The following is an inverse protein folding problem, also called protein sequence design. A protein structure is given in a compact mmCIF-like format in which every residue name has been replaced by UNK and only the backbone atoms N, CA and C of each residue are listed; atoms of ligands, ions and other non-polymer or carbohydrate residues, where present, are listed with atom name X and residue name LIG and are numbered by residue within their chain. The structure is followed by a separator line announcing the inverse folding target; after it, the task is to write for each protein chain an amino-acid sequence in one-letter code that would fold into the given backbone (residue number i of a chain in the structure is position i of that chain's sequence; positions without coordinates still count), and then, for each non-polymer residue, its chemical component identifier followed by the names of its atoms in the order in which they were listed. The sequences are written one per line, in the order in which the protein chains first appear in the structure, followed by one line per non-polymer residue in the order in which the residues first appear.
data_IF_251840957776
#
_entry.id   IF_251840957776
#
_cell.length_a   1.000
_cell.length_b   1.000
_cell.length_c   1.000
_cell.angle_alpha   90.00
_cell.angle_beta   90.00
_cell.angle_gamma   90.00
#
_symmetry.space_group_name_H-M   'P 1'
#
loop_
_entity.id
_entity.type
_entity.pdbx_description
1 polymer ?
#
# COMPACT_ATOMS: atom_id res chain seq x y z
N UNK A 1 -9.77 9.37 11.51
CA UNK A 1 -10.11 8.15 10.26
C UNK A 1 -8.84 9.14 8.69
N UNK A 2 -8.06 8.18 8.22
CA UNK A 2 -7.49 8.79 7.41
C UNK A 2 -8.49 8.81 5.86
N UNK A 3 -7.44 9.27 4.76
CA UNK A 3 -8.40 9.27 3.71
C UNK A 3 -7.20 8.98 2.68
N UNK A 4 -8.01 8.19 1.07
CA UNK A 4 -7.67 8.01 0.06
C UNK A 4 -8.05 9.32 -0.96
N UNK A 5 -6.59 9.68 -1.08
CA UNK A 5 -6.54 11.26 -2.25
C UNK A 5 -5.95 10.43 -3.70
N UNK A 6 -6.89 10.44 -4.32
CA UNK A 6 -6.43 10.15 -5.90
C UNK A 6 -5.71 11.25 -6.62
N UNK A 7 -4.79 10.91 -7.39
CA UNK A 7 -4.33 11.90 -7.80
C UNK A 7 -4.32 11.28 -9.34
N UNK A 8 -4.68 12.29 -10.58
CA UNK A 8 -4.58 12.43 -11.77
C UNK A 8 -3.14 12.78 -12.27
N UNK A 9 -2.61 12.18 -13.51
CA UNK A 9 -1.69 12.49 -14.50
C UNK A 9 -1.88 12.30 -15.56
N UNK A 10 -1.72 13.28 -16.27
CA UNK A 10 -2.41 13.09 -18.07
C UNK A 10 -2.85 11.48 -18.73
N UNK A 11 -4.02 11.89 -17.80
CA UNK A 11 -4.80 10.45 -17.97
C UNK A 11 -4.33 9.24 -17.31
N UNK A 12 -3.77 9.12 -16.73
CA UNK A 12 -3.28 8.23 -15.32
C UNK A 12 -3.62 8.20 -14.38
N UNK A 13 -3.95 7.64 -13.33
CA UNK A 13 -4.19 7.43 -12.16
C UNK A 13 -3.57 6.93 -11.02
N UNK A 14 -3.54 7.55 -9.82
CA UNK A 14 -3.03 6.94 -8.67
C UNK A 14 -3.43 7.11 -7.45
N UNK A 15 -3.52 6.79 -6.50
CA UNK A 15 -4.01 6.64 -5.05
C UNK A 15 -2.77 6.62 -3.91
N UNK A 16 -3.13 7.41 -3.24
CA UNK A 16 -2.33 7.76 -1.85
C UNK A 16 -3.23 7.42 -1.02
N UNK A 17 -3.38 6.40 0.27
CA UNK A 17 -3.53 5.84 1.69
C UNK A 17 -2.46 6.84 2.60
N UNK A 18 -3.58 7.95 2.84
CA UNK A 18 -2.94 9.16 3.95
C UNK A 18 -3.53 8.61 5.41
N UNK A 19 -2.55 8.83 6.44
CA UNK A 19 -2.95 8.53 7.82
C UNK A 19 -3.70 10.10 8.13
N UNK A 20 -4.63 9.90 9.09
CA UNK A 20 -5.19 11.27 10.23
C UNK A 20 -4.45 12.39 10.30
N UNK A 21 -2.94 12.52 10.16
CA UNK A 21 -2.52 13.77 10.44
C UNK A 21 -1.35 13.91 9.29
N UNK A 22 -2.42 13.37 7.90
CA UNK A 22 -1.68 13.60 6.39
C UNK A 22 -0.53 12.90 5.88
N UNK A 23 -0.14 12.21 6.70
CA UNK A 23 1.30 11.26 6.64
C UNK A 23 0.53 10.42 5.31
N UNK A 24 1.21 10.16 4.07
CA UNK A 24 1.29 9.24 3.29
C UNK A 24 1.23 7.96 3.85
N UNK A 25 0.73 6.91 4.00
CA UNK A 25 1.13 5.43 4.45
C UNK A 25 1.63 4.77 3.07
N UNK A 26 0.72 4.70 2.15
CA UNK A 26 1.71 3.72 0.92
C UNK A 26 0.96 4.78 -0.52
N UNK A 27 1.32 4.87 -1.41
CA UNK A 27 0.95 4.90 -2.77
C UNK A 27 0.88 3.88 -3.74
N UNK A 28 0.03 3.77 -4.86
CA UNK A 28 -0.39 2.57 -5.55
C UNK A 28 0.35 2.91 -6.51
N UNK A 29 0.06 1.88 -7.94
CA UNK A 29 0.88 1.74 -8.92
C UNK A 29 -0.25 2.95 -9.67
N UNK A 30 0.16 3.35 -10.81
CA UNK A 30 -0.50 3.60 -11.88
C UNK A 30 -1.22 3.30 -12.73
N UNK A 31 -2.61 3.33 -12.40
CA UNK A 31 -3.56 3.02 -13.72
C UNK A 31 -4.01 3.73 -14.64
N UNK A 32 -4.39 3.15 -15.86
CA UNK A 32 -4.95 3.28 -16.96
C UNK A 32 -6.34 4.04 -16.82
N UNK A 33 -6.86 4.29 -16.17
CA UNK A 33 -8.27 4.58 -16.01
C UNK A 33 -8.40 5.04 -13.74
N UNK A 34 -9.62 5.60 -13.94
CA UNK A 34 -10.23 6.33 -12.83
C UNK A 34 -10.97 4.91 -12.16
N UNK A 35 -11.51 4.13 -12.52
CA UNK A 35 -12.23 3.27 -12.27
C UNK A 35 -11.84 1.92 -11.66
N UNK A 36 -10.28 1.98 -12.71
CA UNK A 36 -9.36 0.82 -12.16
C UNK A 36 -8.41 1.33 -10.96
N UNK A 37 -8.19 2.49 -10.66
CA UNK A 37 -7.97 3.25 -9.88
C UNK A 37 -8.69 2.76 -8.13
N UNK A 38 -9.91 3.45 -8.37
CA UNK A 38 -11.06 3.25 -7.56
C UNK A 38 -11.02 1.40 -7.26
N UNK A 39 -10.89 0.51 -7.90
CA UNK A 39 -11.03 -0.57 -8.13
C UNK A 39 -9.94 -1.55 -6.95
N UNK A 40 -8.78 -0.55 -7.43
CA UNK A 40 -7.13 -0.95 -6.29
C UNK A 40 -7.37 -0.57 -5.38
N UNK A 41 -8.24 0.81 -4.93
CA UNK A 41 -8.77 1.16 -3.60
C UNK A 41 -9.49 0.28 -2.63
N UNK A 42 -10.30 -0.38 -3.44
CA UNK A 42 -11.77 -1.46 -2.81
C UNK A 42 -10.97 -2.78 -2.49
N UNK A 43 -9.63 -2.84 -3.41
CA UNK A 43 -8.70 -4.48 -3.00
C UNK A 43 -8.09 -4.20 -1.96
N UNK A 44 -7.58 -2.71 -1.31
CA UNK A 44 -7.19 -2.52 -0.23
C UNK A 44 -7.43 -2.79 1.11
N UNK A 45 -8.93 -2.17 0.74
CA UNK A 45 -9.86 -2.19 1.73
C UNK A 45 -10.50 -3.59 2.50
N UNK A 46 -10.75 -3.92 1.41
CA UNK A 46 -10.82 -5.56 1.30
C UNK A 46 -10.08 -6.98 2.05
N UNK A 47 -8.62 -6.41 1.76
CA UNK A 47 -7.72 -7.50 1.56
C UNK A 47 -6.28 -6.92 2.71
N UNK A 48 -6.36 -5.42 2.70
CA UNK A 48 -5.12 -5.16 3.69
C UNK A 48 -5.69 -5.70 5.30
N UNK A 49 -6.41 -5.47 5.56
CA UNK A 49 -6.86 -6.07 7.09
C UNK A 49 -5.87 -7.58 7.79
N UNK A 50 -6.53 -8.41 6.60
CA UNK A 50 -6.30 -9.54 6.89
C UNK A 50 -5.01 -10.46 5.49
N UNK A 51 -3.85 -9.70 5.15
CA UNK A 51 -2.90 -9.78 4.86
C UNK A 51 -2.01 -10.38 5.45
N UNK A 52 -1.38 -11.56 5.43
CA UNK A 52 0.10 -11.67 5.91
C UNK A 52 1.26 -11.17 5.28
N UNK A 53 2.50 -11.02 6.01
CA UNK A 53 3.43 -10.49 6.40
C UNK A 53 4.48 -11.33 6.00
N UNK A 54 5.28 -11.40 4.77
CA UNK A 54 6.50 -11.92 3.75
C UNK A 54 7.86 -11.20 4.20
N UNK A 55 8.84 -11.85 4.79
CA UNK A 55 9.98 -11.15 5.09
C UNK A 55 11.30 -11.47 4.12
N UNK A 56 10.97 -10.98 2.71
CA UNK A 56 11.82 -11.27 1.35
C UNK A 56 13.13 -11.05 2.05
N UNK A 57 13.52 -10.42 3.22
CA UNK A 57 14.82 -10.02 3.37
C UNK A 57 15.59 -11.28 4.46
N UNK A 58 14.51 -12.42 4.83
CA UNK A 58 15.25 -13.34 6.01
C UNK A 58 15.49 -14.45 5.05
N UNK A 59 14.28 -15.15 4.34
CA UNK A 59 14.15 -16.41 3.37
C UNK A 59 13.39 -15.84 2.16
N UNK A 60 14.30 -15.82 1.23
CA UNK A 60 13.68 -15.53 -0.81
C UNK A 60 12.78 -16.65 -1.16
N UNK A 61 13.01 -17.60 -0.34
CA UNK A 61 11.95 -18.98 -0.64
C UNK A 61 10.74 -19.18 -0.10
N UNK A 62 10.75 -18.97 1.16
CA UNK A 62 9.59 -18.43 2.30
C UNK A 62 8.52 -17.84 1.44
N UNK A 63 7.54 -18.19 0.54
CA UNK A 63 6.27 -17.66 -0.08
C UNK A 63 5.11 -17.58 0.66
N UNK A 64 4.48 -16.56 0.99
CA UNK A 64 3.41 -16.57 1.33
C UNK A 64 2.34 -16.29 0.70
N UNK A 65 1.00 -17.01 1.00
CA UNK A 65 -0.04 -16.67 0.25
C UNK A 65 -0.81 -15.13 -0.23
N UNK A 66 -0.81 -15.23 -1.10
CA UNK A 66 -1.81 -13.27 -1.16
C UNK A 66 -3.08 -13.58 -0.86
N UNK A 67 -3.12 -12.33 0.15
CA UNK A 67 -2.69 -11.27 0.23
C UNK A 67 -1.90 -11.17 1.04
N UNK A 68 -0.96 -10.28 0.93
CA UNK A 68 0.57 -9.83 1.51
C UNK A 68 1.04 -8.58 1.39
N UNK A 69 1.72 -8.39 2.74
CA UNK A 69 2.89 -7.18 2.90
C UNK A 69 4.00 -7.76 2.09
N UNK A 70 4.78 -7.49 1.38
CA UNK A 70 6.61 -8.57 1.21
C UNK A 70 6.94 -7.28 1.06
N UNK A 71 7.94 -7.66 2.40
CA UNK A 71 8.98 -6.54 2.80
C UNK A 71 10.01 -6.87 2.36
N UNK A 72 10.75 -5.96 1.72
CA UNK A 72 11.96 -5.45 0.78
C UNK A 72 13.57 -4.76 1.28
N UNK A 73 14.13 -4.72 1.27
CA UNK A 73 15.71 -3.59 1.19
C UNK A 73 16.03 -3.27 0.10
N UNK A 74 16.27 -2.59 0.20
CA UNK A 74 17.28 -1.58 -0.78
C UNK A 74 18.38 -1.90 -0.82
N UNK A 75 18.99 -1.31 -1.82
CA UNK A 75 20.58 -1.01 -1.78
C UNK A 75 20.83 -0.42 -1.03
N UNK A 76 20.79 0.51 -0.49
CA UNK A 76 21.03 1.39 0.68
C UNK A 76 20.95 0.74 1.93
N UNK A 77 20.11 -0.54 2.32
CA UNK A 77 19.78 -0.94 3.57
C UNK A 77 18.55 -0.19 4.17
N UNK A 78 17.61 0.09 3.42
CA UNK A 78 16.81 0.64 3.65
C UNK A 78 15.22 0.03 3.50
N UNK A 79 14.53 -0.60 4.35
CA UNK A 79 13.45 -1.26 4.11
C UNK A 79 11.85 -0.35 4.00
N UNK A 80 11.22 -1.75 2.69
CA UNK A 80 10.37 -0.89 2.34
C UNK A 80 9.45 -2.51 2.18
N UNK A 81 8.15 -1.87 1.93
CA UNK A 81 6.92 -2.94 1.82
C UNK A 81 6.34 -2.87 0.15
N UNK A 82 5.52 -3.97 -0.47
CA UNK A 82 4.84 -3.91 -1.60
C UNK A 82 3.52 -4.50 -0.65
N UNK A 83 2.33 -4.33 -1.25
CA UNK A 83 1.26 -4.89 -0.79
C UNK A 83 0.43 -5.63 -2.24
N UNK A 84 0.57 -6.77 -2.04
CA UNK A 84 0.37 -8.03 -3.29
C UNK A 84 -0.46 -8.49 -3.16
N UNK A 85 -1.71 -8.37 -3.71
CA UNK A 85 -3.41 -8.71 -3.77
C UNK A 85 -3.50 -10.11 -4.34
N UNK A 86 -3.80 -11.05 -4.21
CA UNK A 86 -4.74 -12.37 -5.20
C UNK A 86 -5.02 -11.68 -6.31
N UNK A 87 -6.23 -11.10 -6.53
CA UNK A 87 -6.30 -10.22 -7.56
C UNK A 87 -5.86 -9.28 -8.40
N UNK A 88 -5.19 -8.61 -8.49
CA UNK A 88 -4.35 -7.39 -8.67
C UNK A 88 -2.84 -7.81 -8.96
N UNK A 89 -2.44 -8.64 -8.10
CA UNK A 89 -1.19 -8.74 -7.94
C UNK A 89 -0.55 -7.20 -7.09
N UNK A 90 0.32 -6.83 -7.57
CA UNK A 90 1.34 -5.70 -6.72
C UNK A 90 0.60 -4.47 -6.99
N UNK A 91 0.19 -3.38 -5.97
CA UNK A 91 -1.08 -2.50 -6.03
C UNK A 91 -0.24 -1.65 -5.26
N UNK A 92 0.15 -1.57 -4.13
CA UNK A 92 0.93 -0.53 -3.64
C UNK A 92 2.47 -0.31 -2.97
N UNK A 93 2.67 0.71 -2.37
CA UNK A 93 4.30 0.52 -2.52
C UNK A 93 4.25 1.64 -0.83
N UNK A 94 5.06 0.78 0.16
CA UNK A 94 5.06 2.03 0.94
C UNK A 94 6.71 3.11 0.70
N UNK A 95 6.62 4.39 1.63
CA UNK A 95 8.40 4.43 1.99
C UNK A 95 8.77 4.02 2.30
N UNK A 96 10.64 4.60 1.91
CA UNK A 96 11.68 3.29 2.50
C UNK A 96 12.08 3.81 3.86
N UNK A 97 12.19 3.25 5.33
CA UNK A 97 12.47 3.06 6.47
C UNK A 97 14.17 2.22 6.99
N UNK A 98 14.67 3.25 7.70
CA UNK A 98 16.29 2.62 8.35
C UNK A 98 15.92 1.75 8.91
N UNK A 99 14.56 1.57 9.51
CA UNK A 99 14.58 0.33 11.02
C UNK A 99 12.97 -0.69 10.47
N UNK A 100 13.16 -1.58 10.16
CA UNK A 100 12.37 -2.73 10.08
C UNK A 100 11.09 -3.28 10.88
N UNK A 101 11.26 -1.97 12.72
CA UNK A 101 10.47 -1.53 13.19
C UNK A 101 9.51 -0.82 12.75
N UNK A 102 9.87 0.14 11.93
CA UNK A 102 9.11 1.17 11.54
C UNK A 102 8.17 0.65 10.50
N UNK A 103 8.77 -0.18 9.54
CA UNK A 103 7.97 -0.98 8.87
C UNK A 103 6.64 -1.28 9.05
N UNK A 104 7.28 -1.75 9.97
CA UNK A 104 6.14 -2.97 10.67
C UNK A 104 5.06 -1.89 11.21
N UNK A 105 4.90 -1.30 12.06
CA UNK A 105 4.14 0.23 12.57
C UNK A 105 3.34 0.77 11.46
N UNK A 106 4.08 1.07 10.22
CA UNK A 106 3.29 1.34 9.24
C UNK A 106 1.87 0.38 8.46
N UNK A 107 2.78 -0.64 8.51
CA UNK A 107 1.85 -2.25 7.85
C UNK A 107 0.79 -2.28 8.87
N UNK A 108 1.09 -1.78 10.42
CA UNK A 108 -0.26 -2.03 11.13
C UNK A 108 -1.49 -0.59 10.84
N UNK A 109 -0.51 0.78 10.68
CA UNK A 109 -1.34 1.91 10.42
C UNK A 109 -1.99 1.25 8.97
N UNK A 110 -1.50 1.01 8.00
CA UNK A 110 -2.15 0.46 6.77
C UNK A 110 -3.70 -0.47 7.10
N UNK A 111 -3.11 -1.43 7.53
CA UNK A 111 -4.52 -2.15 7.79
C UNK A 111 -5.82 -1.39 8.58
N UNK A 112 -5.25 -0.27 9.99
CA UNK A 112 -5.97 -0.13 11.07
C UNK A 112 -6.81 1.16 9.72
N UNK A 113 -6.31 1.91 8.82
CA UNK A 113 -6.67 2.99 8.20
C UNK A 113 -7.06 2.44 6.76
N UNK A 114 -7.13 1.14 6.32
CA UNK A 114 -7.62 0.59 5.14
C UNK A 114 -9.62 1.07 4.75
N UNK A 115 -10.17 0.76 5.68
CA UNK A 115 -11.41 1.31 5.37
C UNK A 115 -11.63 3.00 5.85
N UNK A 116 -10.64 4.01 5.25
CA UNK A 116 -10.66 5.38 5.30
C UNK A 116 -11.21 5.66 3.69
N UNK A 117 -12.26 6.89 4.28
CA UNK A 117 -12.96 7.39 2.99
C UNK A 117 -12.03 7.97 2.27
N UNK A 118 -12.78 7.94 0.85
CA UNK A 118 -11.96 8.66 -0.41
C UNK A 118 -11.98 10.12 -0.10
N UNK A 119 -11.18 11.02 -0.55
CA UNK A 119 -11.14 12.40 -0.11
C UNK A 119 -11.96 12.72 -1.35
N UNK A 120 -13.22 14.02 -1.10
CA UNK A 120 -13.84 14.69 -2.16
C UNK A 120 -12.93 15.13 -3.12
N UNK A 121 -13.00 14.50 -4.14
CA UNK A 121 -12.26 15.65 -5.71
C UNK A 121 -12.82 17.28 -5.81
N UNK A 122 -11.84 17.76 -4.96
CA UNK A 122 -11.66 19.29 -5.07
C UNK A 122 -11.85 19.73 -6.17
N UNK A 123 -13.27 20.49 -6.55
CA UNK A 123 -13.55 20.63 -7.47
C UNK A 123 -13.27 21.92 -8.18
#
# INVERSE_FOLDING_TARGET
MGQYVVVENEGRYCFNLCASNGHILVSSIIFPSKEECERGIECVRASAPDAEIEDATVDAFDREKSPKFRIYEDFDGHFFFRFITEDAGDIARSHTYEQKESLFRRIERMRAEADSSLAADEN
#
